data_IF_070797299715
#
_entry.id   IF_070797299715
#
_cell.length_a   1.000
_cell.length_b   1.000
_cell.length_c   1.000
_cell.angle_alpha   90.00
_cell.angle_beta   90.00
_cell.angle_gamma   90.00
#
_symmetry.space_group_name_H-M   'P 1'
#
loop_
_entity.id
_entity.type
_entity.pdbx_description
1 polymer ?
#
# COMPACT_ATOMS: atom_id res chain seq x y z
N UNK A 1 -20.53 -1.63 -14.47
CA UNK A 1 -18.88 -1.83 -15.03
C UNK A 1 -18.67 0.12 -14.59
N UNK A 2 -17.69 -0.66 -13.53
CA UNK A 2 -16.77 0.54 -12.44
C UNK A 2 -15.79 0.72 -13.09
N UNK A 3 -15.34 0.35 -14.29
CA UNK A 3 -13.77 0.18 -14.68
C UNK A 3 -12.98 1.20 -15.80
N UNK A 4 -14.32 1.95 -16.36
CA UNK A 4 -13.69 2.76 -17.29
C UNK A 4 -12.64 4.35 -16.60
N UNK A 5 -12.99 4.68 -15.61
CA UNK A 5 -12.30 5.47 -15.07
C UNK A 5 -10.98 5.17 -14.68
N UNK A 6 -10.62 3.81 -14.09
CA UNK A 6 -9.23 3.13 -13.51
C UNK A 6 -8.63 2.73 -15.00
N UNK A 7 -9.37 2.41 -15.94
CA UNK A 7 -8.90 2.16 -17.43
C UNK A 7 -7.66 3.46 -17.95
N UNK A 8 -8.16 4.39 -17.81
CA UNK A 8 -7.81 5.25 -18.30
C UNK A 8 -6.81 5.61 -17.67
N UNK A 9 -5.70 5.09 -16.53
CA UNK A 9 -4.74 5.59 -15.55
C UNK A 9 -4.26 4.49 -15.45
N UNK A 10 -4.60 2.63 -15.60
CA UNK A 10 -4.15 1.84 -15.22
C UNK A 10 -3.60 1.43 -17.08
N UNK A 11 -4.46 1.45 -17.96
CA UNK A 11 -3.91 0.95 -19.60
C UNK A 11 -2.16 1.54 -19.88
N UNK A 12 -1.95 3.22 -19.21
CA UNK A 12 -1.06 3.61 -19.71
C UNK A 12 0.32 2.66 -18.71
N UNK A 13 -0.23 2.45 -17.48
CA UNK A 13 0.69 1.57 -16.63
C UNK A 13 0.84 -0.06 -17.06
N UNK A 14 -0.14 -0.72 -17.55
CA UNK A 14 -0.04 -2.27 -18.31
C UNK A 14 0.72 -1.65 -19.10
N UNK A 15 0.92 -0.83 -20.22
CA UNK A 15 1.82 -0.95 -21.39
C UNK A 15 3.25 -0.59 -20.95
N UNK A 16 3.58 0.23 -19.80
CA UNK A 16 4.97 0.25 -19.43
C UNK A 16 5.51 -0.95 -18.92
N UNK A 17 4.30 -1.39 -18.07
CA UNK A 17 5.20 -3.39 -17.19
C UNK A 17 5.28 -4.01 -18.16
N UNK A 18 4.37 -3.95 -19.55
CA UNK A 18 4.35 -5.10 -20.45
C UNK A 18 5.59 -5.57 -21.12
N UNK A 19 5.67 -4.16 -21.89
CA UNK A 19 7.23 -3.28 -22.42
C UNK A 19 8.77 -4.14 -21.51
N UNK A 20 8.57 -3.86 -20.27
CA UNK A 20 9.58 -4.29 -19.70
C UNK A 20 9.66 -5.49 -19.29
N UNK A 21 8.55 -6.76 -19.13
CA UNK A 21 8.50 -7.78 -18.51
C UNK A 21 6.81 -8.35 -18.95
N UNK A 22 6.91 -8.46 -20.07
CA UNK A 22 6.13 -8.70 -21.49
C UNK A 22 5.09 -10.62 -20.90
N UNK A 23 6.13 -11.20 -20.14
CA UNK A 23 5.12 -12.73 -19.92
C UNK A 23 5.06 -12.63 -18.27
N UNK A 24 5.25 -11.35 -17.72
CA UNK A 24 5.04 -11.36 -16.19
C UNK A 24 4.02 -10.11 -15.76
N UNK A 25 3.02 -9.77 -16.82
CA UNK A 25 2.26 -8.87 -16.40
C UNK A 25 0.36 -9.03 -17.33
N UNK A 26 -0.62 -9.20 -16.18
CA UNK A 26 -1.36 -9.44 -16.97
C UNK A 26 -2.23 -8.35 -16.54
N UNK A 27 -3.59 -7.70 -17.45
CA UNK A 27 -4.54 -7.17 -16.95
C UNK A 27 -5.51 -7.62 -16.20
N UNK A 28 -6.25 -6.88 -15.60
CA UNK A 28 -7.28 -7.03 -14.64
C UNK A 28 -8.47 -6.26 -15.03
N UNK A 29 -9.50 -6.52 -14.63
CA UNK A 29 -10.64 -5.46 -14.30
C UNK A 29 -10.92 -4.74 -13.36
N UNK A 30 -10.52 -5.01 -11.88
CA UNK A 30 -10.56 -4.64 -10.95
C UNK A 30 -9.97 -5.12 -9.75
N UNK A 31 -9.39 -4.39 -9.00
CA UNK A 31 -8.66 -5.07 -8.09
C UNK A 31 -8.67 -4.02 -6.71
N UNK A 32 -10.15 -3.19 -6.63
CA UNK A 32 -10.41 -2.50 -5.78
C UNK A 32 -9.20 -1.68 -5.34
N UNK A 33 -9.92 -0.10 -5.06
CA UNK A 33 -9.29 0.80 -4.74
C UNK A 33 -9.38 1.69 -5.74
N UNK A 34 -10.39 2.10 -6.34
CA UNK A 34 -10.52 3.65 -7.23
C UNK A 34 -9.85 4.75 -7.17
N UNK A 35 -10.07 5.16 -5.96
CA UNK A 35 -9.26 6.36 -5.38
C UNK A 35 -7.60 5.69 -5.30
N UNK A 36 -6.94 4.93 -5.53
CA UNK A 36 -5.94 4.86 -5.71
C UNK A 36 -5.23 4.37 -7.32
N UNK A 37 -6.40 4.59 -8.30
CA UNK A 37 -5.39 4.17 -9.83
C UNK A 37 -4.71 5.56 -10.15
N UNK A 38 -3.87 4.61 -10.36
CA UNK A 38 -3.74 3.30 -11.32
C UNK A 38 -2.99 2.20 -9.85
N UNK A 39 -3.70 0.71 -9.90
CA UNK A 39 -3.20 0.06 -9.21
C UNK A 39 -2.27 -1.35 -9.84
N UNK A 40 -1.26 -1.23 -8.92
CA UNK A 40 -0.60 -3.20 -9.38
C UNK A 40 -0.81 -4.10 -8.16
N UNK A 41 -1.28 -5.39 -8.07
CA UNK A 41 -0.90 -6.29 -7.46
C UNK A 41 0.00 -7.54 -7.70
N UNK A 42 1.38 -7.38 -7.25
CA UNK A 42 2.49 -8.60 -7.68
C UNK A 42 2.40 -9.72 -6.41
N UNK A 43 2.06 -10.88 -7.33
CA UNK A 43 1.70 -11.97 -7.07
C UNK A 43 2.88 -13.31 -7.10
N UNK A 44 3.54 -14.15 -6.23
CA UNK A 44 2.48 -15.01 -5.05
C UNK A 44 2.54 -14.40 -3.49
N UNK A 45 3.28 -12.81 -3.74
CA UNK A 45 4.06 -11.65 -2.65
C UNK A 45 2.24 -11.43 -1.94
N UNK A 46 1.57 -10.94 -2.74
CA UNK A 46 0.35 -10.13 -2.31
C UNK A 46 0.56 -8.85 -1.81
N UNK A 47 1.09 -8.09 -2.44
CA UNK A 47 1.94 -6.90 -2.44
C UNK A 47 1.07 -5.53 -3.50
N UNK A 48 0.15 -4.58 -2.57
CA UNK A 48 -0.77 -3.97 -3.52
C UNK A 48 -0.21 -2.70 -3.53
N UNK A 49 0.31 -2.21 -4.31
CA UNK A 49 0.64 -0.56 -5.14
C UNK A 49 -0.51 0.19 -5.51
N UNK A 50 -0.49 1.35 -5.18
CA UNK A 50 -1.24 2.42 -5.94
C UNK A 50 -0.38 3.80 -6.13
N UNK A 51 -1.46 5.08 -7.31
CA UNK A 51 -1.20 5.51 -7.11
C UNK A 51 -0.12 5.63 -8.33
N UNK A 52 0.19 5.05 -9.15
CA UNK A 52 1.07 4.78 -10.34
C UNK A 52 1.05 5.48 -11.28
N UNK A 53 2.12 6.01 -12.10
CA UNK A 53 2.08 6.42 -13.21
C UNK A 53 2.65 5.38 -14.13
N UNK A 54 3.35 5.56 -15.83
CA UNK A 54 4.16 4.46 -15.82
C UNK A 54 5.25 4.55 -15.50
N UNK A 55 6.10 6.11 -15.14
CA UNK A 55 7.32 5.95 -14.66
C UNK A 55 7.41 5.43 -12.78
N UNK A 56 6.84 5.72 -12.82
CA UNK A 56 6.81 5.17 -11.14
C UNK A 56 6.45 3.41 -10.74
N UNK A 57 5.41 3.32 -11.70
CA UNK A 57 5.41 1.92 -11.63
C UNK A 57 6.12 1.00 -12.01
N UNK A 58 7.26 0.68 -13.46
CA UNK A 58 8.12 0.58 -14.02
C UNK A 58 9.68 0.25 -12.53
N UNK A 59 9.66 1.47 -11.82
CA UNK A 59 10.52 1.80 -11.03
C UNK A 59 10.52 0.84 -9.37
N UNK A 60 8.68 1.20 -9.26
CA UNK A 60 8.31 0.24 -8.00
C UNK A 60 8.45 -0.92 -8.41
N UNK A 61 8.09 -1.68 -9.61
CA UNK A 61 8.09 -2.95 -9.81
C UNK A 61 9.49 -3.70 -9.51
N UNK A 62 10.62 -2.53 -10.75
CA UNK A 62 12.53 -3.19 -10.13
C UNK A 62 12.45 -3.25 -8.76
N UNK A 63 12.09 -2.44 -7.98
CA UNK A 63 12.52 -2.31 -6.66
C UNK A 63 11.98 -3.29 -6.22
N UNK A 64 10.53 -3.73 -6.02
CA UNK A 64 9.84 -5.09 -5.29
C UNK A 64 11.00 -6.38 -6.11
N UNK A 65 11.03 -6.73 -7.54
CA UNK A 65 10.97 -7.44 -7.90
C UNK A 65 13.14 -7.72 -6.99
N UNK A 66 13.52 -6.69 -7.03
CA UNK A 66 15.08 -6.91 -6.12
C UNK A 66 14.84 -7.00 -4.34
N UNK A 67 13.40 -7.41 -3.75
CA UNK A 67 13.37 -7.05 -2.54
C UNK A 67 13.35 -5.95 -1.57
N UNK A 68 12.92 -4.78 -2.37
CA UNK A 68 12.79 -3.40 -1.76
C UNK A 68 11.67 -2.83 -2.16
N UNK A 69 10.83 -3.16 -0.85
CA UNK A 69 9.53 -2.56 -1.28
C UNK A 69 9.60 -1.21 -0.15
N UNK A 70 9.30 0.01 -0.82
CA UNK A 70 9.38 1.30 -0.43
C UNK A 70 7.91 1.79 0.03
N UNK A 71 7.58 2.80 0.72
CA UNK A 71 6.68 2.50 1.14
C UNK A 71 5.48 3.71 0.42
N UNK A 72 6.10 4.80 -0.77
CA UNK A 72 5.66 5.85 -1.46
C UNK A 72 4.52 5.49 -2.17
N UNK A 73 4.24 4.30 -2.73
CA UNK A 73 3.37 3.89 -3.21
C UNK A 73 2.61 2.46 -3.16
N UNK A 74 2.89 2.39 -1.83
CA UNK A 74 2.59 0.76 -1.13
C UNK A 74 1.27 0.97 -0.65
N UNK A 75 0.28 0.52 -1.05
CA UNK A 75 -1.24 0.83 -0.88
C UNK A 75 -0.96 -0.58 0.59
N UNK A 76 -0.80 -1.65 0.85
CA UNK A 76 -0.53 -2.86 1.47
C UNK A 76 -0.22 -4.24 1.06
N UNK A 77 -0.32 -5.27 2.26
CA UNK A 77 -0.03 -6.36 2.07
C UNK A 77 -1.93 -7.01 1.87
N UNK A 78 -1.83 -7.91 1.14
CA UNK A 78 -3.10 -8.97 1.48
C UNK A 78 -3.55 -9.44 2.47
N UNK A 79 -2.39 -9.77 3.32
CA UNK A 79 -2.40 -10.23 4.57
C UNK A 79 -2.49 -9.45 6.41
N UNK A 80 -2.24 -7.68 6.25
CA UNK A 80 -2.24 -7.09 7.13
C UNK A 80 -3.66 -6.01 7.12
N UNK A 81 -4.53 -6.08 8.30
CA UNK A 81 -5.59 -5.44 8.32
C UNK A 81 -4.96 -4.00 8.09
N UNK A 82 -5.90 -2.72 7.43
CA UNK A 82 -5.89 -1.08 7.80
C UNK A 82 -4.75 -0.46 8.43
N UNK A 83 -5.11 -0.92 10.06
CA UNK A 83 -4.15 0.10 10.74
C UNK A 83 -2.57 -0.89 10.91
N UNK A 84 -2.73 -1.71 10.32
CA UNK A 84 -1.37 -2.55 10.39
C UNK A 84 -0.45 -2.41 9.12
N UNK A 85 -1.42 -2.30 8.06
CA UNK A 85 -0.53 -1.72 6.98
C UNK A 85 0.30 -0.08 6.58
N UNK A 86 -1.00 0.57 7.56
CA UNK A 86 -0.25 1.72 8.36
C UNK A 86 1.08 2.00 8.28
N UNK A 87 1.00 1.12 9.57
CA UNK A 87 2.13 0.65 10.99
C UNK A 87 3.38 0.23 9.91
N UNK A 88 3.03 -0.68 8.89
CA UNK A 88 4.36 -1.35 8.07
C UNK A 88 4.71 0.09 7.13
N UNK A 89 4.16 0.95 6.82
CA UNK A 89 4.26 1.84 5.98
C UNK A 89 5.09 2.78 6.35
N UNK A 90 4.63 2.81 7.66
CA UNK A 90 5.44 3.97 8.44
C UNK A 90 6.61 3.52 8.83
N UNK A 91 7.05 2.47 9.05
CA UNK A 91 8.21 1.31 9.34
C UNK A 91 9.17 1.95 8.28
N UNK A 92 8.73 1.50 6.92
CA UNK A 92 9.30 1.66 5.87
C UNK A 92 10.12 3.07 5.35
N UNK A 93 8.93 4.19 5.89
CA UNK A 93 9.37 5.58 5.79
C UNK A 93 10.62 5.92 6.39
N UNK A 94 10.28 5.33 7.58
CA UNK A 94 11.38 5.91 8.71
C UNK A 94 13.01 4.83 8.58
N UNK A 95 12.62 3.87 8.48
CA UNK A 95 14.01 3.10 8.09
C UNK A 95 14.48 2.62 6.99
N UNK A 96 13.71 3.22 5.81
CA UNK A 96 13.76 2.61 4.42
C UNK A 96 13.55 1.55 4.12
N UNK A 97 13.53 0.87 2.56
CA UNK A 97 12.83 0.04 1.83
C UNK A 97 13.31 -1.45 2.49
N UNK A 98 12.39 -2.08 2.44
CA UNK A 98 13.27 -3.93 2.87
C UNK A 98 12.10 -4.85 2.26
N UNK A 99 12.49 -6.14 2.71
CA UNK A 99 12.25 -7.19 1.66
C UNK A 99 10.51 -7.44 2.21
N UNK A 100 10.43 -8.13 1.33
CA UNK A 100 8.27 -8.15 1.59
C UNK A 100 7.98 -8.89 2.97
N UNK A 101 9.09 -9.88 3.60
CA UNK A 101 9.07 -10.27 4.47
C UNK A 101 10.12 -9.87 6.15
N UNK A 102 10.51 -8.72 5.93
CA UNK A 102 11.63 -8.13 6.60
C UNK A 102 10.58 -8.01 8.00
N UNK A 103 9.54 -7.50 7.89
CA UNK A 103 8.92 -6.92 8.71
C UNK A 103 7.49 -7.84 8.99
N UNK A 104 7.71 -8.05 10.19
CA UNK A 104 6.17 -8.68 10.40
C UNK A 104 5.61 -8.09 11.85
N UNK A 105 4.00 -7.95 11.73
CA UNK A 105 3.09 -7.44 12.87
C UNK A 105 3.16 -8.38 13.99
N UNK A 106 3.65 -8.17 14.73
CA UNK A 106 3.04 -9.23 15.87
C UNK A 106 2.35 -8.92 16.94
N UNK A 107 1.66 -7.82 16.86
CA UNK A 107 0.47 -7.27 18.54
C UNK A 107 -0.49 -6.39 17.80
N UNK A 108 -1.39 -6.10 17.74
CA UNK A 108 -2.04 -5.38 17.71
C UNK A 108 -3.26 -4.82 18.84
N UNK A 109 -3.13 -3.56 19.37
CA UNK A 109 -4.21 -3.69 20.45
C UNK A 109 -4.90 -2.22 20.35
N UNK A 110 -6.15 -2.13 20.34
CA UNK A 110 -6.71 -1.18 20.56
C UNK A 110 -6.51 -0.03 21.61
N UNK A 111 -6.81 1.04 21.36
CA UNK A 111 -6.40 2.15 22.35
C UNK A 111 -7.51 3.02 22.22
N UNK A 112 -7.69 4.01 22.69
CA UNK A 112 -9.00 4.71 22.72
C UNK A 112 -9.35 5.29 22.01
N UNK A 113 -8.18 5.74 20.91
CA UNK A 113 -8.44 6.61 19.76
C UNK A 113 -8.07 5.69 18.42
N UNK A 114 -7.69 4.84 18.50
CA UNK A 114 -7.14 3.94 17.46
C UNK A 114 -6.52 2.45 17.99
N UNK A 115 -5.41 2.41 17.55
CA UNK A 115 -4.34 1.35 17.56
C UNK A 115 -2.86 1.23 17.70
N UNK A 116 -2.56 0.69 18.87
CA UNK A 116 -0.68 0.24 19.07
C UNK A 116 -0.87 -1.06 18.02
N UNK A 117 0.25 -0.89 17.05
CA UNK A 117 0.71 -1.94 16.29
C UNK A 117 1.92 -2.24 16.43
N UNK A 118 2.75 -3.29 16.88
CA UNK A 118 3.88 -4.18 17.23
C UNK A 118 4.74 -3.90 15.75
N UNK A 119 5.45 -3.87 15.74
CA UNK A 119 6.43 -4.53 14.34
C UNK A 119 7.67 -5.22 14.41
N UNK A 120 8.14 -6.16 14.21
CA UNK A 120 9.36 -6.65 14.77
C UNK A 120 10.38 -6.41 13.10
N UNK A 121 11.31 -6.19 12.65
CA UNK A 121 12.17 -6.43 12.02
C UNK A 121 13.58 -7.44 12.29
N UNK A 122 13.93 -7.67 10.51
CA UNK A 122 15.30 -8.15 10.78
C UNK A 122 16.53 -7.52 10.68
N UNK A 123 17.35 -8.08 10.92
CA UNK A 123 18.83 -7.20 10.81
C UNK A 123 18.83 -6.37 10.02
N UNK A 124 19.28 -4.92 9.89
CA UNK A 124 19.82 -4.28 10.47
C UNK A 124 18.80 -3.55 11.98
N UNK A 125 17.68 -3.81 11.81
CA UNK A 125 16.85 -3.25 12.46
C UNK A 125 15.86 -4.16 13.34
N UNK A 126 16.72 -4.98 14.28
CA UNK A 126 16.02 -6.63 15.28
C UNK A 126 14.93 -5.75 15.69
N UNK A 127 15.36 -4.67 16.35
CA UNK A 127 14.08 -3.97 17.66
C UNK A 127 12.77 -4.42 16.86
N UNK A 128 12.36 -4.68 18.64
CA UNK A 128 10.23 -3.99 18.10
C UNK A 128 10.53 -2.54 17.99
N UNK A 129 9.58 -2.41 17.43
CA UNK A 129 8.72 -0.77 16.95
C UNK A 129 7.51 -0.78 17.58
N UNK A 130 7.11 0.45 18.08
CA UNK A 130 5.50 0.34 18.40
C UNK A 130 4.93 1.48 17.71
N UNK A 131 3.62 1.23 17.29
CA UNK A 131 3.29 2.34 16.01
C UNK A 131 2.08 2.70 16.47
N UNK A 132 1.56 3.89 16.66
CA UNK A 132 0.68 4.58 17.05
C UNK A 132 -0.39 4.96 16.13
N UNK A 133 -1.44 4.56 15.48
CA UNK A 133 -2.18 4.71 14.51
C UNK A 133 -4.07 5.00 14.79
N UNK A 134 -3.97 6.08 14.13
CA UNK A 134 -5.38 6.56 14.03
C UNK A 134 -6.56 6.29 12.91
N UNK A 135 -7.23 6.83 13.04
CA UNK A 135 -8.50 6.28 11.77
C UNK A 135 -8.90 7.81 11.85
N UNK A 136 -9.37 8.44 10.51
CA UNK A 136 -9.82 10.12 10.41
C UNK A 136 -10.47 9.53 9.21
N UNK A 137 -11.69 10.36 9.05
CA UNK A 137 -12.55 10.63 7.95
C UNK A 137 -12.33 11.61 6.98
N UNK A 138 -11.66 11.53 5.86
CA UNK A 138 -11.64 12.53 5.09
C UNK A 138 -12.88 13.54 5.02
N UNK A 139 -12.60 14.08 4.63
CA UNK A 139 -14.14 15.37 3.55
C UNK A 139 -14.74 14.58 2.75
N UNK A 140 -15.92 14.64 2.50
CA UNK A 140 -16.72 13.95 1.45
C UNK A 140 -16.44 14.48 -0.31
N UNK A 141 -15.75 13.88 -0.71
CA UNK A 141 -15.50 13.85 -2.25
C UNK A 141 -16.38 12.60 -3.20
N UNK A 142 -15.62 13.03 -4.04
CA UNK A 142 -16.24 11.61 -5.33
C UNK A 142 -14.89 10.37 -4.86
N UNK A 143 -15.60 9.61 -4.45
CA UNK A 143 -14.15 8.39 -4.25
C UNK A 143 -14.60 7.42 -5.18
N UNK A 144 -15.14 7.22 -5.85
CA UNK A 144 -15.30 6.42 -7.18
C UNK A 144 -15.90 6.97 -8.71
N UNK A 145 -15.91 7.01 -9.69
CA UNK A 145 -16.29 7.61 -11.26
C UNK A 145 -17.71 7.72 -10.97
N UNK A 146 -18.35 6.51 -10.67
CA UNK A 146 -19.90 6.12 -10.89
C UNK A 146 -20.67 6.55 -9.41
N UNK A 147 -20.38 6.65 -8.22
CA UNK A 147 -20.52 7.15 -6.91
C UNK A 147 -21.40 7.87 -7.15
N UNK A 148 -22.86 6.93 -6.41
CA UNK A 148 -24.12 8.13 -6.67
C UNK A 148 -23.95 9.62 -5.57
N UNK A 149 -22.76 9.44 -4.77
CA UNK A 149 -22.72 10.54 -3.48
C UNK A 149 -21.46 10.77 -3.56
N UNK A 150 -20.80 11.74 -3.17
CA UNK A 150 -20.00 12.10 -2.07
C UNK A 150 -20.01 11.67 -0.76
N UNK A 151 -18.98 10.63 -0.98
CA UNK A 151 -18.59 10.16 0.30
C UNK A 151 -16.90 10.05 0.85
N UNK A 152 -17.26 9.91 2.17
CA UNK A 152 -16.04 10.01 3.35
C UNK A 152 -15.28 8.59 3.26
N UNK A 153 -13.57 9.05 2.98
CA UNK A 153 -13.05 7.69 2.92
C UNK A 153 -12.62 7.39 4.60
N UNK A 154 -11.94 6.42 4.91
CA UNK A 154 -11.24 6.20 6.40
C UNK A 154 -9.73 5.88 6.24
N UNK A 155 -9.16 7.00 6.82
CA UNK A 155 -7.97 6.69 6.36
C UNK A 155 -7.12 6.67 7.44
N UNK A 156 -5.77 5.72 8.23
CA UNK A 156 -5.08 5.34 8.87
C UNK A 156 -3.72 6.97 8.90
N UNK A 157 -3.95 7.35 9.65
CA UNK A 157 -2.90 8.22 9.78
C UNK A 157 -1.62 7.46 11.13
N UNK A 158 -0.66 7.61 10.98
CA UNK A 158 0.84 7.27 12.13
C UNK A 158 0.86 8.85 12.54
N UNK A 159 0.66 8.60 14.05
CA UNK A 159 0.92 9.40 15.23
C UNK A 159 2.50 9.51 15.92
N UNK A 160 2.76 8.39 15.71
CA UNK A 160 4.01 7.83 16.61
C UNK A 160 4.61 6.55 15.79
N UNK A 161 5.97 6.30 15.81
CA UNK A 161 7.00 5.24 15.99
C UNK A 161 7.88 5.28 16.83
N UNK A 162 8.15 4.28 17.77
CA UNK A 162 8.94 4.61 18.63
C UNK A 162 9.88 2.73 18.69
N UNK A 163 11.09 2.77 18.88
CA UNK A 163 11.55 1.80 19.91
C UNK A 163 10.98 0.98 20.80
N UNK A 164 10.06 -0.04 21.01
CA UNK A 164 9.30 -0.46 21.99
C UNK A 164 10.44 -1.01 23.35
#
# INVERSE_FOLDING_TARGET
MHDACCAVRGRPVGEALSARWPDLVWECTHVGGDRFAANVVVVPDGVYYGNLDPRSAVTVIEDHLADRIRADHLRGYTTLRPPQQAAVAAVLRRLGPAGRHDYAVTETVAADDGWRVRVTGRAPHAGPLDVEVRARRTPARRLTCRGPANSSAVVYDVTSVRYG
#
